data_IF_354151578401
#
_entry.id   IF_354151578401
#
_cell.length_a   1.000
_cell.length_b   1.000
_cell.length_c   1.000
_cell.angle_alpha   90.00
_cell.angle_beta   90.00
_cell.angle_gamma   90.00
#
_symmetry.space_group_name_H-M   'P 1'
#
loop_
_entity.id
_entity.type
_entity.pdbx_description
1 polymer ?
#
# COMPACT_ATOMS: atom_id res chain seq x y z
N UNK A 1 22.64 14.66 27.22
CA UNK A 1 21.77 13.73 25.56
C UNK A 1 20.98 13.95 26.52
N UNK A 2 19.32 14.37 25.76
CA UNK A 2 18.63 14.15 26.23
C UNK A 2 18.08 12.92 26.56
N UNK A 3 17.22 12.60 27.81
CA UNK A 3 16.13 11.54 27.94
C UNK A 3 15.28 10.76 26.71
N UNK A 4 15.87 10.30 26.40
CA UNK A 4 14.78 9.51 25.54
C UNK A 4 13.04 9.36 26.06
N UNK A 5 12.49 9.81 26.20
CA UNK A 5 11.41 9.47 26.30
C UNK A 5 10.55 8.54 25.81
N UNK A 6 9.70 7.68 25.53
CA UNK A 6 8.56 7.42 25.30
C UNK A 6 7.55 8.62 24.05
N UNK A 7 7.56 8.63 22.68
CA UNK A 7 6.73 9.14 22.11
C UNK A 7 4.88 9.55 22.94
N UNK A 8 4.71 10.64 23.72
CA UNK A 8 3.47 10.90 24.60
C UNK A 8 3.17 11.87 24.60
N UNK A 9 1.58 11.98 24.45
CA UNK A 9 0.74 13.62 24.54
C UNK A 9 -0.42 13.24 25.56
N UNK A 10 0.50 13.82 26.77
CA UNK A 10 -0.72 13.56 27.87
C UNK A 10 -1.46 14.39 27.94
N UNK A 11 -1.53 15.62 27.37
CA UNK A 11 -2.68 16.87 27.30
C UNK A 11 -3.38 16.44 25.84
N UNK A 12 -2.98 15.93 25.17
CA UNK A 12 -4.14 15.38 24.07
C UNK A 12 -5.02 14.19 24.34
N UNK A 13 -4.53 13.05 25.68
CA UNK A 13 -5.47 12.38 25.86
C UNK A 13 -5.95 12.87 27.02
N UNK A 14 -6.33 13.39 28.01
CA UNK A 14 -6.74 14.50 28.79
C UNK A 14 -8.08 15.05 27.65
N UNK A 15 -7.38 15.96 27.03
CA UNK A 15 -8.23 16.61 25.71
C UNK A 15 -9.13 15.74 25.30
N UNK A 16 -8.78 14.14 24.62
CA UNK A 16 -9.55 13.31 24.04
C UNK A 16 -11.21 12.98 25.37
N UNK A 17 -10.15 12.58 26.73
CA UNK A 17 -11.01 12.20 27.36
C UNK A 17 -12.60 13.10 28.13
N UNK A 18 -11.97 14.47 28.15
CA UNK A 18 -12.43 15.31 28.68
C UNK A 18 -13.63 16.04 27.75
N UNK A 19 -13.05 15.81 26.26
CA UNK A 19 -14.39 16.51 25.06
C UNK A 19 -15.24 15.37 24.74
N UNK A 20 -14.68 13.93 25.30
CA UNK A 20 -15.68 12.72 25.20
C UNK A 20 -17.46 13.31 26.01
N UNK A 21 -17.42 14.17 27.64
CA UNK A 21 -17.90 14.48 28.10
C UNK A 21 -18.82 15.78 27.72
N UNK A 22 -17.99 16.16 26.96
CA UNK A 22 -19.02 17.80 26.64
C UNK A 22 -19.86 17.54 25.30
N UNK A 23 -19.21 16.53 24.93
CA UNK A 23 -20.23 16.44 23.19
C UNK A 23 -20.57 15.02 23.21
N UNK A 24 -21.47 14.56 22.42
CA UNK A 24 -22.21 12.71 21.56
C UNK A 24 -21.22 12.90 20.59
N UNK A 25 -20.95 13.44 19.93
CA UNK A 25 -20.11 13.80 18.27
C UNK A 25 -18.56 13.13 18.97
N UNK A 26 -18.20 14.20 19.78
CA UNK A 26 -16.48 14.09 20.31
C UNK A 26 -16.40 12.25 20.62
N UNK A 27 -17.52 12.15 21.46
CA UNK A 27 -17.46 10.41 21.93
C UNK A 27 -17.66 9.77 21.43
N UNK A 28 -18.64 9.85 20.39
CA UNK A 28 -18.77 8.92 19.10
C UNK A 28 -17.57 8.86 18.23
N UNK A 29 -17.10 9.78 17.86
CA UNK A 29 -15.62 9.77 17.03
C UNK A 29 -14.60 9.49 18.08
N UNK A 30 -14.10 9.32 18.92
CA UNK A 30 -13.23 8.91 20.04
C UNK A 30 -13.41 7.77 19.84
N UNK A 31 -14.63 7.01 20.08
CA UNK A 31 -14.66 5.35 20.01
C UNK A 31 -14.51 4.88 18.62
N UNK A 32 -14.77 5.48 17.64
CA UNK A 32 -14.70 5.00 16.56
C UNK A 32 -12.88 4.71 16.10
N UNK A 33 -12.41 6.21 16.66
CA UNK A 33 -11.06 5.69 15.77
C UNK A 33 -10.01 5.30 17.17
N UNK A 34 -10.08 5.66 18.81
CA UNK A 34 -9.58 4.99 19.64
C UNK A 34 -9.85 4.02 20.44
N UNK A 35 -8.30 2.96 20.73
CA UNK A 35 -8.51 1.55 21.60
C UNK A 35 -8.03 2.06 23.12
N UNK A 36 -8.02 1.50 23.98
CA UNK A 36 -7.64 1.49 25.25
C UNK A 36 -5.70 1.21 25.10
N UNK A 37 -5.82 0.95 23.95
CA UNK A 37 -3.80 0.52 24.14
C UNK A 37 -3.33 1.79 23.27
N UNK A 38 -4.06 2.60 22.87
CA UNK A 38 -3.82 3.81 22.06
C UNK A 38 -3.39 5.25 22.91
N UNK A 39 -3.46 4.62 23.98
CA UNK A 39 -3.24 5.71 25.15
C UNK A 39 -1.55 5.46 25.99
N UNK A 40 -0.70 6.38 26.44
CA UNK A 40 0.39 6.01 26.91
C UNK A 40 0.02 6.21 28.41
N UNK A 41 -0.78 6.48 29.08
CA UNK A 41 -1.22 7.01 30.69
C UNK A 41 -2.27 5.63 30.47
N UNK A 42 -1.82 4.59 31.45
CA UNK A 42 -2.66 3.65 32.27
C UNK A 42 -3.60 3.96 32.38
N UNK A 43 -3.49 4.97 32.87
CA UNK A 43 -5.21 5.66 33.66
C UNK A 43 -5.83 6.26 33.09
N UNK A 44 -5.69 6.72 31.73
CA UNK A 44 -6.69 7.52 30.70
C UNK A 44 -6.78 6.60 29.81
N UNK A 45 -6.40 5.35 29.45
CA UNK A 45 -6.24 4.17 29.28
C UNK A 45 -7.47 2.94 29.91
N UNK A 46 -7.67 2.95 31.47
CA UNK A 46 -8.77 2.36 31.80
C UNK A 46 -9.67 3.42 31.45
N UNK A 47 -9.76 4.67 31.68
CA UNK A 47 -10.95 5.28 31.80
C UNK A 47 -11.79 5.65 30.73
N UNK A 48 -10.83 5.56 29.26
CA UNK A 48 -11.57 5.57 27.80
C UNK A 48 -11.82 3.42 27.82
N UNK A 49 -11.77 2.96 28.34
CA UNK A 49 -11.93 1.21 28.24
C UNK A 49 -13.89 1.60 29.13
N UNK A 50 -13.58 2.46 29.76
CA UNK A 50 -15.19 2.30 30.70
C UNK A 50 -15.55 3.39 30.22
N UNK A 51 -15.15 4.21 29.65
CA UNK A 51 -16.27 5.16 28.38
C UNK A 51 -16.47 4.53 27.44
N UNK A 52 -16.15 3.53 26.42
CA UNK A 52 -16.25 3.23 25.29
C UNK A 52 -17.39 1.92 25.38
N UNK A 53 -17.01 0.83 26.85
CA UNK A 53 -18.06 -0.07 27.25
C UNK A 53 -19.04 0.98 27.69
N UNK A 54 -19.52 2.12 28.06
CA UNK A 54 -20.61 2.74 28.59
C UNK A 54 -21.24 3.53 27.05
N UNK A 55 -20.28 3.52 26.28
CA UNK A 55 -21.35 3.83 25.13
C UNK A 55 -21.59 2.61 24.09
N UNK A 56 -21.43 1.82 23.93
CA UNK A 56 -21.46 0.25 23.86
C UNK A 56 -22.75 0.01 24.73
N UNK A 57 -23.03 0.07 25.34
CA UNK A 57 -24.38 -0.22 26.32
C UNK A 57 -25.56 1.05 26.28
N UNK A 58 -25.08 1.82 25.65
CA UNK A 58 -25.88 3.34 25.44
C UNK A 58 -26.19 3.98 26.61
N UNK A 59 -25.71 3.74 28.15
CA UNK A 59 -25.64 4.10 29.09
C UNK A 59 -25.12 6.03 28.76
N UNK A 60 -25.46 6.94 29.67
CA UNK A 60 -25.56 8.03 29.65
C UNK A 60 -24.06 8.28 29.95
N UNK A 61 -22.82 9.29 29.37
CA UNK A 61 -21.72 9.13 30.50
C UNK A 61 -21.98 10.47 31.02
N UNK A 62 -21.47 10.93 32.20
CA UNK A 62 -21.75 11.79 33.34
C UNK A 62 -20.74 11.50 34.23
N UNK A 63 -20.45 12.44 35.17
CA UNK A 63 -19.05 12.12 36.13
C UNK A 63 -19.33 10.83 37.13
N UNK A 64 -20.91 10.60 37.34
CA UNK A 64 -21.40 9.70 38.36
C UNK A 64 -21.82 8.25 37.70
N UNK A 65 -22.08 8.40 36.81
CA UNK A 65 -22.08 7.08 35.83
C UNK A 65 -21.17 6.54 35.70
N UNK A 66 -19.92 7.54 35.51
CA UNK A 66 -18.53 6.79 34.94
C UNK A 66 -17.83 6.28 36.21
N UNK A 67 -17.87 7.03 37.58
CA UNK A 67 -17.42 6.43 38.68
C UNK A 67 -18.06 4.94 39.11
N UNK A 68 -19.45 5.27 38.84
CA UNK A 68 -20.00 3.72 39.30
C UNK A 68 -19.08 2.91 38.37
N UNK A 69 -19.08 3.19 36.74
CA UNK A 69 -18.71 1.97 36.13
C UNK A 69 -17.37 1.53 36.54
N UNK A 70 -16.45 2.55 36.99
CA UNK A 70 -15.17 2.36 37.50
C UNK A 70 -15.15 1.62 39.07
N UNK A 71 -16.00 1.88 39.67
CA UNK A 71 -16.30 1.32 40.86
C UNK A 71 -16.69 0.10 40.78
N UNK A 72 -17.55 -0.25 39.98
CA UNK A 72 -17.89 -1.95 39.45
C UNK A 72 -16.47 -2.68 39.36
N UNK A 73 -15.29 -2.14 38.37
CA UNK A 73 -14.31 -2.65 37.66
C UNK A 73 -13.39 -2.73 38.42
N UNK A 74 -13.90 -2.16 39.80
CA UNK A 74 -12.22 -2.03 41.07
C UNK A 74 -11.51 -1.23 40.58
N UNK A 75 -11.37 -0.46 38.99
CA UNK A 75 -9.96 0.17 38.62
C UNK A 75 -10.21 1.59 39.47
N UNK A 76 -11.25 2.23 39.94
CA UNK A 76 -11.31 3.85 40.35
C UNK A 76 -10.26 4.38 41.64
N UNK A 77 -9.56 3.52 42.09
CA UNK A 77 -8.56 3.62 43.13
C UNK A 77 -7.00 3.71 42.30
N UNK A 78 -6.92 2.91 41.26
CA UNK A 78 -5.80 2.78 40.15
C UNK A 78 -5.61 4.23 39.46
N UNK A 79 -6.71 4.77 38.97
CA UNK A 79 -6.73 6.00 38.01
C UNK A 79 -6.51 7.00 38.81
N UNK A 80 -6.33 6.86 40.23
CA UNK A 80 -6.41 8.22 41.44
C UNK A 80 -7.73 9.04 41.58
N UNK A 81 -8.89 8.28 41.43
CA UNK A 81 -10.12 8.36 41.99
C UNK A 81 -10.35 9.48 41.61
N UNK A 82 -11.86 10.19 42.08
CA UNK A 82 -12.75 11.42 41.64
C UNK A 82 -11.77 12.18 40.95
N UNK A 83 -10.85 13.12 41.75
CA UNK A 83 -10.25 13.72 42.01
C UNK A 83 -9.53 13.83 40.48
N UNK A 84 -8.98 13.08 39.66
CA UNK A 84 -8.44 12.96 38.83
C UNK A 84 -9.29 12.89 37.34
N UNK A 85 -10.70 12.54 37.85
CA UNK A 85 -11.73 12.63 36.56
C UNK A 85 -12.15 14.33 36.73
N UNK A 86 -12.39 14.55 37.92
CA UNK A 86 -12.42 16.08 38.22
C UNK A 86 -11.57 17.16 37.38
N UNK A 87 -9.92 16.58 37.07
CA UNK A 87 -8.94 17.33 36.91
C UNK A 87 -9.23 17.11 35.17
N UNK A 88 -9.26 15.88 34.78
CA UNK A 88 -9.84 16.00 32.95
C UNK A 88 -11.04 16.58 32.84
N UNK A 89 -12.06 16.43 33.23
CA UNK A 89 -12.86 17.56 33.01
C UNK A 89 -12.76 19.02 32.75
N UNK A 90 -11.77 19.33 33.57
CA UNK A 90 -11.13 20.84 33.62
C UNK A 90 -10.39 21.53 33.03
N UNK A 91 -9.60 20.19 32.42
CA UNK A 91 -8.48 20.40 31.28
C UNK A 91 -9.28 21.16 29.89
N UNK A 92 -10.40 20.31 29.48
CA UNK A 92 -10.68 20.61 28.03
C UNK A 92 -11.94 22.07 27.96
N UNK A 93 -11.55 23.17 27.38
CA UNK A 93 -12.23 24.28 27.15
C UNK A 93 -13.56 24.06 26.77
N UNK A 94 -12.71 23.16 25.14
CA UNK A 94 -13.95 22.98 24.36
C UNK A 94 -13.47 21.39 23.45
N UNK A 95 -14.91 21.23 23.17
CA UNK A 95 -14.65 20.06 22.27
C UNK A 95 -14.82 19.93 21.18
N UNK A 96 -14.60 21.39 20.00
CA UNK A 96 -14.47 21.48 18.89
C UNK A 96 -13.51 20.48 18.32
N UNK A 97 -12.15 21.04 18.98
CA UNK A 97 -10.80 20.22 18.35
C UNK A 97 -10.35 18.74 18.87
N UNK A 98 -11.24 17.95 18.74
CA UNK A 98 -11.40 16.75 19.22
C UNK A 98 -10.92 15.78 17.82
N UNK A 99 -10.62 16.33 16.79
CA UNK A 99 -10.33 15.66 15.53
C UNK A 99 -8.71 15.59 15.47
N UNK A 100 -8.21 17.12 15.89
CA UNK A 100 -6.55 17.39 16.44
C UNK A 100 -6.05 16.32 17.74
N UNK A 101 -6.80 16.48 19.07
CA UNK A 101 -6.60 15.38 19.99
C UNK A 101 -6.33 14.50 19.71
N UNK A 102 -7.67 13.81 19.03
CA UNK A 102 -7.74 11.83 18.82
C UNK A 102 -6.15 12.11 17.71
N UNK A 103 -6.21 12.43 16.53
CA UNK A 103 -4.52 12.78 15.85
C UNK A 103 -3.38 12.45 16.68
N UNK A 104 -3.15 13.43 17.35
CA UNK A 104 -2.22 13.37 18.25
C UNK A 104 -2.05 12.11 19.36
N UNK A 105 -2.65 11.77 19.57
CA UNK A 105 -3.07 10.51 20.82
C UNK A 105 -2.50 9.26 19.63
N UNK A 106 -3.07 9.37 18.10
CA UNK A 106 -2.66 8.17 16.88
C UNK A 106 -1.18 8.17 16.71
N UNK A 107 -0.78 9.67 16.74
CA UNK A 107 0.56 9.56 15.73
C UNK A 107 1.34 9.08 16.96
N UNK A 108 1.25 9.73 18.49
CA UNK A 108 2.17 9.08 19.27
C UNK A 108 1.81 7.90 19.48
N UNK A 109 0.62 7.42 19.22
CA UNK A 109 0.78 5.45 19.83
C UNK A 109 1.54 4.72 18.52
N UNK A 110 1.28 5.13 17.33
CA UNK A 110 1.92 4.95 16.11
C UNK A 110 3.35 4.94 16.01
N UNK A 111 4.03 5.81 16.91
CA UNK A 111 5.54 5.94 16.88
C UNK A 111 5.99 5.00 18.31
N UNK A 112 5.49 4.84 19.33
CA UNK A 112 5.41 4.10 20.35
C UNK A 112 5.38 2.65 19.91
N UNK A 113 4.23 1.84 18.68
CA UNK A 113 4.50 0.94 18.38
C UNK A 113 5.38 0.40 17.32
N UNK A 114 5.74 1.76 16.58
CA UNK A 114 7.20 1.90 15.89
C UNK A 114 8.19 1.61 16.61
N UNK A 115 8.67 2.06 17.64
CA UNK A 115 9.91 1.90 18.49
C UNK A 115 10.01 0.36 18.94
N UNK A 116 8.92 0.15 19.42
CA UNK A 116 8.36 -1.23 20.08
C UNK A 116 9.31 -2.29 18.94
N UNK A 117 8.69 -2.11 17.75
CA UNK A 117 8.41 -3.13 16.52
C UNK A 117 9.78 -3.23 16.27
N UNK A 118 10.76 -2.20 16.04
CA UNK A 118 12.15 -1.90 15.90
C UNK A 118 12.90 -2.61 17.33
N UNK A 119 12.54 -2.70 18.71
CA UNK A 119 13.49 -2.88 19.48
C UNK A 119 13.27 -4.42 19.30
N UNK A 120 12.12 -4.56 18.88
CA UNK A 120 12.06 -6.49 18.78
C UNK A 120 12.60 -6.94 17.47
N UNK A 121 12.62 -6.38 16.47
CA UNK A 121 13.73 -6.57 15.53
C UNK A 121 15.32 -6.70 15.87
N UNK A 122 15.42 -5.69 16.45
CA UNK A 122 16.93 -5.40 16.81
C UNK A 122 16.84 -6.59 17.62
N UNK A 123 15.90 -7.25 18.85
CA UNK A 123 16.23 -7.72 19.43
C UNK A 123 16.82 -9.59 19.11
N UNK A 124 15.44 -10.08 18.10
CA UNK A 124 15.53 -10.80 16.77
C UNK A 124 16.60 -11.35 16.30
N UNK A 125 17.70 -9.93 15.89
CA UNK A 125 18.59 -10.43 15.36
C UNK A 125 19.85 -10.33 16.58
N UNK A 126 20.06 -10.55 16.88
CA UNK A 126 20.80 -10.63 18.28
C UNK A 126 20.65 -12.47 18.35
N UNK A 127 19.60 -13.29 18.46
CA UNK A 127 19.04 -14.78 18.30
C UNK A 127 20.06 -15.36 17.10
N UNK A 128 20.80 -15.97 17.31
CA UNK A 128 21.64 -16.55 16.29
C UNK A 128 20.76 -18.18 16.06
N UNK A 129 20.14 -18.79 16.39
CA UNK A 129 19.10 -19.65 16.45
C UNK A 129 18.31 -20.24 15.25
N UNK A 130 17.41 -19.00 14.81
CA UNK A 130 16.85 -18.67 13.62
C UNK A 130 17.19 -18.57 11.95
N UNK A 131 16.54 -19.28 11.02
CA UNK A 131 17.09 -19.03 9.66
C UNK A 131 17.05 -17.31 9.21
N UNK A 132 18.59 -16.85 8.77
CA UNK A 132 18.20 -15.39 8.61
C UNK A 132 17.17 -14.91 7.75
N UNK A 133 16.83 -16.04 6.76
CA UNK A 133 15.69 -15.97 5.63
C UNK A 133 13.87 -15.65 6.84
N UNK A 134 14.33 -15.85 8.08
CA UNK A 134 12.96 -16.22 8.40
C UNK A 134 12.81 -15.09 9.34
N UNK A 135 14.21 -14.83 9.87
CA UNK A 135 14.18 -13.52 10.42
C UNK A 135 13.68 -11.87 9.81
N UNK A 136 14.51 -12.30 7.99
CA UNK A 136 13.79 -10.71 7.63
C UNK A 136 12.62 -10.61 7.53
N UNK A 137 12.13 -12.26 7.18
CA UNK A 137 10.73 -12.21 6.90
C UNK A 137 9.43 -11.74 8.13
N UNK A 138 10.05 -12.01 9.36
CA UNK A 138 9.31 -11.77 9.94
C UNK A 138 9.50 -10.67 10.62
N UNK A 139 10.61 -9.43 10.39
CA UNK A 139 10.60 -8.41 10.48
C UNK A 139 9.94 -7.42 9.42
N UNK A 140 9.74 -7.97 8.28
CA UNK A 140 9.22 -6.88 7.27
C UNK A 140 7.83 -7.72 7.69
N UNK A 141 6.97 -8.64 8.06
CA UNK A 141 5.94 -8.59 8.42
C UNK A 141 5.60 -7.91 9.56
N UNK A 142 6.44 -7.23 10.63
CA UNK A 142 6.28 -6.66 11.78
C UNK A 142 6.12 -5.21 11.19
N UNK A 143 6.60 -4.86 10.25
CA UNK A 143 6.38 -3.28 10.24
C UNK A 143 5.77 -3.13 9.22
N UNK A 144 5.06 -4.09 8.07
CA UNK A 144 3.90 -3.89 7.60
C UNK A 144 2.52 -3.97 8.53
N UNK A 145 2.97 -4.89 9.41
CA UNK A 145 1.21 -4.45 10.50
C UNK A 145 1.56 -3.26 11.05
N UNK A 146 2.13 -2.49 11.07
CA UNK A 146 2.00 -1.24 11.87
C UNK A 146 1.47 -0.27 10.98
N UNK A 147 1.59 -0.64 9.31
CA UNK A 147 1.21 -0.07 8.33
C UNK A 147 -0.41 -0.52 8.18
N UNK A 148 -0.47 -1.71 8.08
CA UNK A 148 -1.87 -2.23 8.25
C UNK A 148 -2.87 -1.89 9.22
N UNK A 149 -3.06 -0.91 10.28
CA UNK A 149 -3.50 -1.04 11.28
C UNK A 149 -4.11 0.64 10.70
N UNK A 150 -4.09 1.05 9.49
CA UNK A 150 -4.16 2.67 8.79
C UNK A 150 -5.58 2.45 7.75
N UNK A 151 -6.63 1.75 8.85
CA UNK A 151 -7.79 1.19 8.02
C UNK A 151 -7.94 -0.12 7.19
N UNK A 152 -8.32 -1.09 7.98
CA UNK A 152 -9.45 -1.97 6.90
C UNK A 152 -10.37 -1.36 6.35
N UNK A 153 -10.44 -1.43 5.35
CA UNK A 153 -12.07 -1.16 4.35
C UNK A 153 -13.28 -1.51 4.98
N UNK A 154 -13.82 -0.84 5.94
CA UNK A 154 -15.45 -1.01 5.85
C UNK A 154 -16.52 -1.27 5.16
N UNK A 155 -17.69 -1.88 5.47
CA UNK A 155 -18.79 -1.89 4.56
C UNK A 155 -18.99 -0.39 3.92
N UNK A 156 -18.89 -0.66 2.71
CA UNK A 156 -19.10 0.38 2.20
C UNK A 156 -20.54 0.35 1.66
N UNK A 157 -21.73 1.05 1.89
CA UNK A 157 -22.93 1.20 1.29
C UNK A 157 -23.19 0.95 0.14
N UNK A 158 -24.17 0.29 -0.66
CA UNK A 158 -24.23 0.55 -2.22
C UNK A 158 -25.13 1.89 -2.85
N UNK A 159 -25.37 2.45 -1.90
CA UNK A 159 -25.28 4.16 -2.08
C UNK A 159 -24.90 4.65 -2.49
N UNK A 160 -23.46 4.99 -1.68
CA UNK A 160 -21.89 5.62 -1.69
C UNK A 160 -21.17 4.77 -2.99
N UNK A 161 -21.33 3.79 -3.26
CA UNK A 161 -20.85 3.24 -4.06
C UNK A 161 -21.15 3.51 -5.69
N UNK A 162 -22.88 4.07 -5.78
CA UNK A 162 -23.68 4.31 -6.91
C UNK A 162 -22.93 5.26 -7.11
N UNK A 163 -23.22 6.70 -5.88
CA UNK A 163 -22.98 8.00 -6.48
C UNK A 163 -21.17 8.06 -6.93
N UNK A 164 -20.61 7.33 -6.58
CA UNK A 164 -18.92 7.25 -7.06
C UNK A 164 -19.52 6.73 -9.00
N UNK A 165 -19.73 5.67 -8.99
CA UNK A 165 -20.33 5.08 -10.15
C UNK A 165 -20.85 6.23 -10.98
N UNK A 166 -21.80 6.78 -10.89
CA UNK A 166 -22.26 7.58 -11.59
C UNK A 166 -21.56 8.97 -11.75
N UNK A 167 -20.90 9.34 -10.75
CA UNK A 167 -19.61 10.42 -11.11
C UNK A 167 -18.96 10.09 -12.25
N UNK A 168 -18.27 8.71 -12.03
CA UNK A 168 -17.33 8.24 -12.57
C UNK A 168 -17.66 7.79 -14.43
N UNK A 169 -19.38 7.58 -14.60
CA UNK A 169 -19.88 7.48 -15.57
C UNK A 169 -20.19 8.85 -16.22
N UNK A 170 -20.32 9.86 -15.62
CA UNK A 170 -20.39 11.04 -16.38
C UNK A 170 -18.98 11.67 -16.87
N UNK A 171 -17.72 11.40 -15.88
CA UNK A 171 -16.84 11.83 -16.51
C UNK A 171 -16.44 11.05 -17.87
N UNK A 172 -16.87 9.85 -17.95
CA UNK A 172 -16.42 9.04 -19.22
C UNK A 172 -17.09 9.61 -20.13
N UNK A 173 -18.56 9.88 -20.47
CA UNK A 173 -19.69 10.42 -21.41
C UNK A 173 -19.41 11.93 -21.83
N UNK A 174 -18.29 12.83 -20.87
CA UNK A 174 -17.41 13.74 -21.03
C UNK A 174 -16.34 13.70 -22.19
N UNK A 175 -15.53 12.67 -21.97
CA UNK A 175 -14.21 12.34 -22.33
C UNK A 175 -14.74 12.20 -23.96
N UNK A 176 -15.83 11.76 -24.22
CA UNK A 176 -16.23 10.93 -25.76
C UNK A 176 -14.42 10.27 -26.55
N UNK A 177 -13.97 9.45 -25.84
CA UNK A 177 -12.91 8.86 -26.43
C UNK A 177 -13.12 7.68 -26.77
N UNK A 178 -13.19 6.69 -27.56
CA UNK A 178 -13.53 5.21 -27.93
C UNK A 178 -12.74 4.46 -26.56
N UNK A 179 -11.10 4.85 -26.25
CA UNK A 179 -10.44 4.10 -25.40
C UNK A 179 -10.28 5.28 -24.09
N UNK A 180 -10.90 4.22 -22.78
CA UNK A 180 -11.32 4.63 -21.75
C UNK A 180 -9.63 4.26 -20.47
N UNK A 181 -9.30 3.00 -20.98
CA UNK A 181 -7.85 2.58 -19.98
C UNK A 181 -6.80 3.29 -21.30
N UNK A 182 -5.30 2.46 -20.96
CA UNK A 182 -3.81 2.72 -21.26
C UNK A 182 -4.65 1.56 -22.62
N UNK A 183 -4.34 2.59 -23.60
CA UNK A 183 -4.20 2.51 -25.27
C UNK A 183 -3.01 1.13 -25.40
N UNK A 184 -3.42 -0.04 -26.20
CA UNK A 184 -2.59 -1.00 -26.18
C UNK A 184 -1.65 -0.68 -27.59
N UNK A 185 -2.40 0.68 -28.67
CA UNK A 185 -1.27 0.47 -29.29
C UNK A 185 -2.23 0.10 -30.82
N UNK A 186 -3.28 -0.92 -30.49
CA UNK A 186 -4.22 -1.47 -31.88
C UNK A 186 -5.46 -1.01 -31.74
N UNK A 187 -5.73 -0.80 -32.71
CA UNK A 187 -7.03 -0.17 -32.89
C UNK A 187 -8.17 -1.03 -32.60
N UNK A 188 -7.95 -2.51 -33.43
CA UNK A 188 -9.00 -3.50 -33.07
C UNK A 188 -8.81 -4.15 -31.63
N UNK A 189 -7.92 -4.27 -31.18
CA UNK A 189 -7.99 -4.20 -29.36
C UNK A 189 -8.60 -3.88 -28.50
N UNK A 190 -8.41 -2.10 -29.07
CA UNK A 190 -8.53 -1.01 -28.11
C UNK A 190 -9.95 -1.59 -28.44
N UNK A 191 -10.65 -1.41 -29.52
CA UNK A 191 -12.10 -1.13 -30.02
C UNK A 191 -12.49 -2.20 -29.15
N UNK A 192 -12.13 -3.64 -28.88
CA UNK A 192 -12.77 -4.86 -28.01
C UNK A 192 -12.60 -4.45 -26.48
N UNK A 193 -11.53 -4.06 -25.90
CA UNK A 193 -11.43 -3.88 -24.68
C UNK A 193 -11.53 -2.06 -24.07
N UNK A 194 -12.00 -1.40 -24.64
CA UNK A 194 -11.65 -0.03 -24.59
C UNK A 194 -10.14 0.50 -23.90
N UNK A 195 -9.06 -0.28 -24.22
CA UNK A 195 -7.94 -0.08 -23.81
C UNK A 195 -7.52 -0.80 -21.85
N UNK A 196 -6.59 -1.28 -21.46
CA UNK A 196 -6.09 -1.72 -20.37
C UNK A 196 -6.86 -1.07 -18.96
N UNK A 197 -7.58 -1.21 -18.27
CA UNK A 197 -8.04 -0.64 -16.90
C UNK A 197 -7.37 -1.23 -16.09
N UNK A 198 -7.28 0.21 -14.89
CA UNK A 198 -6.69 -0.23 -13.46
C UNK A 198 -7.73 -1.41 -12.53
N UNK A 199 -6.38 -1.57 -11.88
CA UNK A 199 -7.24 -3.30 -11.48
C UNK A 199 -7.47 -4.36 -11.75
N UNK A 200 -7.19 -4.67 -13.02
CA UNK A 200 -7.35 -5.74 -13.66
C UNK A 200 -6.00 -6.79 -14.08
N UNK A 201 -6.26 -7.69 -13.60
CA UNK A 201 -4.74 -9.15 -14.16
C UNK A 201 -5.08 -9.77 -15.30
N UNK A 202 -4.64 -9.14 -16.36
CA UNK A 202 -4.60 -9.45 -17.71
C UNK A 202 -3.87 -11.11 -17.87
N UNK A 203 -4.04 -12.03 -18.60
CA UNK A 203 -3.11 -13.28 -18.51
C UNK A 203 -3.11 -13.39 -20.41
N UNK A 204 -1.51 -13.26 -20.55
CA UNK A 204 -1.78 -13.30 -22.28
C UNK A 204 -0.88 -15.02 -21.65
N UNK A 205 -1.62 -16.09 -22.79
CA UNK A 205 -1.28 -17.31 -22.76
C UNK A 205 -1.11 -17.66 -24.17
N UNK A 206 0.30 -18.12 -24.70
CA UNK A 206 0.50 -18.41 -26.00
C UNK A 206 1.56 -20.08 -25.56
N UNK A 207 1.39 -20.68 -26.76
CA UNK A 207 2.61 -21.78 -26.92
C UNK A 207 4.18 -21.36 -26.62
N UNK A 208 5.06 -21.97 -26.91
CA UNK A 208 6.45 -21.19 -26.80
C UNK A 208 6.79 -21.46 -28.26
N UNK A 209 7.50 -20.37 -28.81
CA UNK A 209 7.62 -19.62 -29.88
C UNK A 209 6.69 -19.24 -30.59
N UNK A 210 5.45 -18.64 -30.10
CA UNK A 210 3.98 -17.89 -30.33
C UNK A 210 4.16 -16.45 -30.60
N UNK A 211 5.51 -16.11 -30.07
CA UNK A 211 5.55 -14.83 -29.69
C UNK A 211 4.73 -13.59 -28.80
N UNK A 212 4.86 -14.41 -28.00
CA UNK A 212 4.30 -13.90 -26.35
C UNK A 212 5.35 -13.13 -26.27
N UNK A 213 6.43 -12.82 -25.82
CA UNK A 213 7.37 -12.11 -25.37
C UNK A 213 7.30 -10.88 -26.49
N UNK A 214 7.13 -11.26 -27.68
CA UNK A 214 6.63 -10.17 -28.66
C UNK A 214 5.83 -9.26 -28.59
N UNK A 215 4.94 -9.40 -28.40
CA UNK A 215 3.58 -9.17 -28.29
C UNK A 215 3.42 -8.25 -26.64
N UNK A 216 4.28 -8.70 -25.78
CA UNK A 216 4.22 -8.16 -24.54
C UNK A 216 5.04 -6.91 -24.51
N UNK A 217 6.57 -7.23 -25.55
CA UNK A 217 7.40 -6.23 -25.51
C UNK A 217 6.75 -4.84 -26.62
N UNK A 218 6.01 -5.33 -27.36
CA UNK A 218 5.65 -4.10 -28.56
C UNK A 218 4.20 -3.46 -27.73
N UNK A 219 3.28 -4.28 -26.67
CA UNK A 219 2.73 -3.07 -25.99
C UNK A 219 3.33 -2.24 -24.69
N UNK A 220 4.06 -3.30 -23.75
CA UNK A 220 4.82 -2.17 -23.40
C UNK A 220 5.63 -0.60 -23.69
N UNK A 221 5.96 -1.32 -24.99
CA UNK A 221 7.04 -0.21 -25.62
C UNK A 221 6.13 0.75 -26.02
N UNK A 222 4.79 0.87 -26.71
CA UNK A 222 3.79 2.31 -27.01
C UNK A 222 3.00 2.50 -26.06
N UNK A 223 2.66 1.72 -24.82
CA UNK A 223 2.53 2.17 -23.46
C UNK A 223 3.36 3.14 -23.17
N UNK A 224 4.74 2.53 -22.91
CA UNK A 224 5.75 3.79 -22.33
C UNK A 224 6.31 5.05 -23.33
N UNK A 225 5.87 4.60 -24.28
CA UNK A 225 6.03 6.22 -25.56
C UNK A 225 4.67 6.98 -25.22
N UNK A 226 3.75 6.21 -25.48
CA UNK A 226 2.69 7.21 -25.68
C UNK A 226 1.53 7.74 -24.38
N UNK A 227 1.55 6.89 -22.99
CA UNK A 227 0.63 7.13 -22.22
C UNK A 227 1.19 8.29 -21.10
N UNK A 228 2.67 8.88 -21.32
CA UNK A 228 3.78 9.46 -19.83
C UNK A 228 3.33 8.35 -18.78
N UNK A 229 3.01 7.51 -18.40
CA UNK A 229 2.91 6.33 -17.55
C UNK A 229 4.12 5.78 -17.75
N UNK A 230 4.43 5.07 -16.22
CA UNK A 230 5.34 4.39 -16.17
C UNK A 230 5.17 2.99 -16.25
N UNK A 231 6.01 2.29 -16.74
CA UNK A 231 5.94 1.01 -16.75
C UNK A 231 7.07 -0.08 -16.40
N UNK A 232 6.67 -1.24 -15.71
CA UNK A 232 7.76 -1.67 -15.59
C UNK A 232 7.68 -3.32 -16.31
N UNK A 233 8.37 -4.19 -16.60
CA UNK A 233 9.05 -5.47 -16.99
C UNK A 233 9.57 -6.11 -16.79
N UNK A 234 9.44 -7.43 -15.54
CA UNK A 234 9.99 -8.54 -15.22
C UNK A 234 9.82 -9.72 -16.40
N UNK A 235 11.58 -9.38 -16.49
CA UNK A 235 11.98 -11.09 -17.52
C UNK A 235 12.50 -11.89 -16.83
N UNK A 236 12.12 -12.98 -16.63
CA UNK A 236 13.07 -14.33 -15.90
C UNK A 236 13.26 -15.10 -17.07
N UNK A 237 13.40 -15.09 -18.32
CA UNK A 237 13.71 -15.86 -19.16
C UNK A 237 15.01 -15.14 -20.18
N UNK A 238 15.09 -13.79 -20.30
CA UNK A 238 15.83 -13.62 -21.14
C UNK A 238 16.34 -11.81 -20.42
N UNK A 239 17.72 -11.80 -20.64
CA UNK A 239 18.61 -10.87 -19.97
C UNK A 239 18.18 -9.20 -20.81
N UNK A 240 17.96 -8.12 -19.96
CA UNK A 240 17.93 -7.21 -20.03
C UNK A 240 17.82 -6.83 -21.51
N UNK A 241 19.32 -6.61 -21.97
CA UNK A 241 19.87 -6.32 -22.98
C UNK A 241 19.47 -7.17 -24.24
N UNK A 242 18.64 -7.76 -24.15
CA UNK A 242 18.65 -8.97 -25.34
C UNK A 242 17.22 -8.33 -25.42
N UNK A 243 16.57 -8.13 -24.38
CA UNK A 243 14.88 -7.18 -24.72
C UNK A 243 15.36 -6.00 -25.29
N UNK A 244 16.12 -5.20 -24.99
CA UNK A 244 16.65 -3.83 -25.68
C UNK A 244 16.90 -3.74 -26.83
N UNK A 245 17.50 -4.92 -28.02
CA UNK A 245 17.49 -5.21 -29.00
C UNK A 245 16.16 -5.42 -29.54
N UNK A 246 15.54 -6.45 -28.83
CA UNK A 246 14.02 -6.31 -29.96
C UNK A 246 13.23 -5.48 -29.74
N UNK A 247 13.27 -4.70 -29.03
CA UNK A 247 12.56 -3.16 -28.85
C UNK A 247 13.20 -2.33 -29.80
N UNK A 248 14.86 -2.21 -30.05
CA UNK A 248 15.04 -1.34 -30.95
C UNK A 248 15.12 -2.24 -32.66
N UNK A 249 15.05 -3.59 -32.38
CA UNK A 249 14.54 -3.74 -33.78
C UNK A 249 13.26 -3.32 -33.88
N UNK A 250 12.33 -3.66 -33.30
CA UNK A 250 10.93 -3.39 -33.33
C UNK A 250 10.62 -1.63 -34.05
N UNK A 251 11.15 -0.58 -33.13
CA UNK A 251 10.72 0.49 -33.31
C UNK A 251 11.83 1.16 -34.80
N UNK A 252 12.93 0.69 -34.81
CA UNK A 252 13.75 1.27 -35.78
C UNK A 252 13.47 0.58 -37.20
N UNK A 253 12.79 -0.66 -36.93
CA UNK A 253 12.29 -1.47 -38.00
C UNK A 253 13.38 -2.05 -38.52
N UNK A 254 14.42 -2.83 -38.00
CA UNK A 254 15.61 -3.26 -38.16
C UNK A 254 15.90 -4.70 -37.85
N UNK A 255 16.48 -5.54 -38.86
CA UNK A 255 16.54 -6.87 -39.22
C UNK A 255 17.06 -7.03 -37.90
N UNK A 256 16.38 -8.08 -37.08
CA UNK A 256 17.30 -8.67 -35.64
C UNK A 256 18.50 -9.25 -35.98
N UNK A 257 18.64 -9.88 -36.93
CA UNK A 257 20.10 -10.78 -36.91
C UNK A 257 21.47 -9.74 -37.34
N UNK A 258 21.27 -8.28 -37.69
CA UNK A 258 22.09 -7.48 -38.32
C UNK A 258 22.13 -6.59 -36.59
N UNK A 259 21.14 -6.69 -35.46
CA UNK A 259 21.84 -6.24 -34.62
C UNK A 259 22.53 -7.19 -33.72
N UNK A 260 22.04 -8.29 -33.78
CA UNK A 260 22.89 -9.35 -33.37
C UNK A 260 24.48 -9.74 -33.49
N UNK A 261 24.52 -9.81 -35.01
CA UNK A 261 25.87 -9.68 -35.30
C UNK A 261 26.93 -8.59 -35.37
N UNK A 262 26.37 -6.70 -35.19
CA UNK A 262 26.41 -5.76 -35.42
C UNK A 262 26.96 -5.68 -37.12
N UNK A 263 26.38 -6.37 -38.11
CA UNK A 263 26.15 -5.69 -39.37
C UNK A 263 25.69 -5.17 -40.12
N UNK A 264 25.37 -3.97 -38.93
CA UNK A 264 24.54 -2.57 -39.24
C UNK A 264 25.29 -1.63 -40.46
N UNK A 265 24.46 -1.08 -41.67
CA UNK A 265 24.96 -0.16 -42.72
C UNK A 265 24.75 1.21 -41.90
N UNK A 266 25.20 2.31 -42.53
CA UNK A 266 25.25 3.67 -42.18
C UNK A 266 23.74 4.02 -42.26
N UNK A 267 22.82 3.86 -42.70
CA UNK A 267 21.51 3.54 -42.63
C UNK A 267 20.43 3.03 -41.34
N UNK A 268 21.20 1.88 -40.73
CA UNK A 268 20.76 1.16 -40.00
C UNK A 268 21.12 1.70 -38.93
N UNK A 269 22.58 2.31 -38.27
CA UNK A 269 22.75 3.13 -37.69
C UNK A 269 21.42 4.31 -37.14
N UNK A 270 21.49 5.10 -38.17
CA UNK A 270 20.52 6.22 -38.50
C UNK A 270 19.32 5.78 -37.41
N UNK A 271 18.52 4.52 -37.77
CA UNK A 271 17.03 3.89 -37.59
C UNK A 271 17.42 3.51 -35.54
N UNK A 272 18.68 3.00 -35.51
CA UNK A 272 18.69 2.67 -34.29
C UNK A 272 18.94 3.89 -33.29
N UNK A 273 19.99 4.82 -33.81
CA UNK A 273 19.72 6.23 -32.96
C UNK A 273 18.33 6.97 -32.83
N UNK A 274 17.92 6.99 -33.87
CA UNK A 274 16.06 7.38 -34.02
C UNK A 274 14.95 6.53 -32.81
N UNK A 275 15.63 5.13 -32.59
CA UNK A 275 14.39 3.94 -31.93
C UNK A 275 14.84 4.65 -30.27
N UNK A 276 16.56 4.64 -30.01
CA UNK A 276 17.06 4.88 -28.54
C UNK A 276 16.58 6.37 -28.54
N UNK A 277 16.70 7.18 -29.06
CA UNK A 277 16.23 8.48 -28.95
C UNK A 277 14.61 8.87 -28.13
N UNK A 278 13.79 7.74 -28.62
CA UNK A 278 12.33 7.78 -28.29
C UNK A 278 12.33 6.93 -26.93
N UNK A 279 13.35 6.14 -27.03
CA UNK A 279 13.20 5.07 -25.49
C UNK A 279 13.76 5.98 -24.02
N UNK A 280 14.80 6.93 -24.55
CA UNK A 280 15.34 7.69 -23.79
C UNK A 280 14.05 8.44 -22.95
N UNK A 281 12.94 8.76 -23.84
CA UNK A 281 11.92 9.69 -23.37
C UNK A 281 10.93 8.82 -22.70
N UNK A 282 10.86 7.56 -23.01
CA UNK A 282 10.25 6.69 -22.49
C UNK A 282 10.26 5.97 -20.67
N UNK A 283 9.17 5.93 -20.59
CA UNK A 283 9.43 5.41 -18.59
C UNK A 283 9.17 3.99 -18.52
N UNK A 284 10.30 3.62 -19.00
CA UNK A 284 10.06 2.04 -19.32
C UNK A 284 11.12 1.27 -18.27
N UNK A 285 10.92 0.32 -17.05
CA UNK A 285 11.96 0.18 -16.02
C UNK A 285 12.19 -1.80 -16.38
N UNK A 286 13.11 -2.18 -16.20
CA UNK A 286 13.12 -3.86 -16.60
C UNK A 286 14.25 -4.23 -16.14
N UNK A 287 13.73 -5.24 -15.01
CA UNK A 287 14.41 -6.29 -14.20
C UNK A 287 14.30 -7.84 -14.54
N UNK A 288 15.48 -8.25 -14.67
CA UNK A 288 15.92 -9.00 -15.43
C UNK A 288 16.47 -10.30 -14.02
N UNK A 289 16.05 -10.06 -12.69
CA UNK A 289 16.33 -11.02 -11.64
C UNK A 289 15.85 -12.88 -11.69
N UNK A 290 17.15 -13.53 -12.11
CA UNK A 290 16.25 -14.35 -11.82
C UNK A 290 15.87 -15.12 -10.48
N UNK A 291 14.51 -16.13 -10.38
CA UNK A 291 13.68 -16.24 -9.28
C UNK A 291 13.38 -15.69 -8.52
N UNK A 292 13.09 -14.35 -8.67
CA UNK A 292 12.65 -12.67 -7.79
C UNK A 292 11.15 -13.49 -7.33
N UNK A 293 10.85 -13.17 -6.12
CA UNK A 293 9.14 -13.66 -4.96
C UNK A 293 8.57 -12.37 -5.67
N UNK A 294 7.24 -12.98 -5.80
CA UNK A 294 6.29 -11.55 -5.47
C UNK A 294 6.40 -10.60 -4.57
N UNK A 295 6.92 -10.58 -3.56
CA UNK A 295 7.83 -9.87 -2.35
C UNK A 295 8.44 -8.76 -2.85
N UNK A 296 9.38 -8.99 -3.70
CA UNK A 296 10.21 -8.35 -4.27
C UNK A 296 9.13 -7.93 -5.23
N UNK A 297 8.90 -8.39 -6.25
CA UNK A 297 7.95 -7.91 -7.33
C UNK A 297 7.33 -6.35 -6.90
N UNK A 298 6.46 -6.95 -5.97
CA UNK A 298 5.44 -5.66 -5.60
C UNK A 298 6.85 -4.38 -4.16
N UNK A 299 7.35 -5.06 -4.03
CA UNK A 299 8.13 -3.67 -3.42
C UNK A 299 8.93 -2.70 -4.53
N UNK A 300 9.43 -3.50 -5.67
CA UNK A 300 10.20 -2.98 -6.80
C UNK A 300 8.67 -1.89 -7.46
N UNK A 301 7.47 -2.59 -8.06
CA UNK A 301 6.85 -1.74 -8.84
C UNK A 301 6.19 -0.82 -7.06
N UNK A 302 6.22 -0.93 -6.09
CA UNK A 302 5.41 0.44 -4.85
C UNK A 302 6.31 1.25 -5.10
N UNK A 303 7.87 1.05 -5.41
CA UNK A 303 9.05 2.17 -5.67
C UNK A 303 8.31 3.35 -6.35
N UNK A 304 8.25 2.21 -8.08
CA UNK A 304 7.81 2.90 -8.91
C UNK A 304 6.40 3.65 -9.12
N UNK A 305 5.60 3.04 -7.95
CA UNK A 305 3.97 4.00 -8.00
C UNK A 305 4.28 4.94 -7.27
N UNK A 306 5.00 5.56 -6.39
CA UNK A 306 5.82 6.92 -6.05
C UNK A 306 6.56 7.87 -6.68
N UNK A 307 6.68 7.38 -7.75
CA UNK A 307 7.41 8.10 -8.73
C UNK A 307 6.55 9.63 -8.73
N UNK A 308 6.61 10.50 -9.36
CA UNK A 308 5.61 11.66 -10.10
C UNK A 308 4.87 11.03 -11.14
N UNK A 309 5.56 10.17 -12.06
CA UNK A 309 4.85 9.53 -13.22
C UNK A 309 4.08 8.35 -12.88
N UNK A 310 3.31 7.91 -12.02
CA UNK A 310 3.30 6.89 -11.28
C UNK A 310 3.37 5.91 -12.08
N UNK A 311 2.85 4.78 -11.35
CA UNK A 311 2.85 3.03 -12.42
C UNK A 311 1.68 2.96 -13.05
N UNK A 312 1.80 2.80 -14.07
CA UNK A 312 0.40 2.26 -15.43
C UNK A 312 0.71 0.94 -15.72
N UNK A 313 2.01 0.02 -16.11
CA UNK A 313 1.88 -1.03 -16.57
C UNK A 313 3.05 -1.79 -15.76
N UNK A 314 2.35 -3.20 -15.50
CA UNK A 314 3.44 -4.20 -14.89
C UNK A 314 3.07 -5.26 -15.97
N UNK A 315 4.45 -5.79 -16.35
CA UNK A 315 4.58 -6.66 -17.17
C UNK A 315 5.58 -8.00 -16.34
N UNK A 316 5.20 -9.25 -16.46
CA UNK A 316 5.58 -10.14 -15.84
C UNK A 316 5.82 -11.47 -17.05
N UNK A 317 6.92 -12.01 -17.46
CA UNK A 317 7.39 -12.78 -18.85
C UNK A 317 8.43 -14.31 -18.17
N UNK A 318 8.48 -14.99 -17.41
CA UNK A 318 6.88 -15.90 -17.44
C UNK A 318 6.70 -16.17 -16.30
N UNK A 319 5.42 -16.04 -15.61
CA UNK A 319 4.85 -16.59 -14.13
C UNK A 319 4.98 -17.69 -13.60
N UNK A 320 5.49 -18.63 -14.57
CA UNK A 320 5.49 -19.82 -13.54
C UNK A 320 7.55 -20.00 -12.88
N UNK A 321 8.18 -18.84 -13.35
CA UNK A 321 9.55 -18.56 -13.10
C UNK A 321 9.79 -17.85 -11.50
N UNK A 322 8.46 -17.28 -11.09
CA UNK A 322 8.16 -16.67 -10.03
C UNK A 322 8.34 -17.97 -8.73
N UNK A 323 9.34 -17.98 -7.72
CA UNK A 323 9.42 -18.78 -6.73
C UNK A 323 8.36 -18.15 -5.65
N UNK A 324 7.49 -19.57 -5.31
CA UNK A 324 7.17 -19.57 -4.04
C UNK A 324 7.85 -19.40 -3.06
N UNK A 325 7.69 -18.52 -1.91
CA UNK A 325 8.28 -18.88 -0.99
C UNK A 325 8.89 -20.13 -0.35
N UNK A 326 10.05 -20.05 0.22
CA UNK A 326 10.99 -21.37 0.24
C UNK A 326 10.39 -22.49 1.13
N UNK A 327 9.15 -22.48 1.69
CA UNK A 327 8.59 -23.66 2.58
C UNK A 327 7.24 -24.51 2.08
N UNK A 328 7.45 -24.85 0.65
CA UNK A 328 6.30 -26.05 0.13
C UNK A 328 7.61 -26.98 -0.48
N UNK A 329 7.63 -27.95 -0.09
CA UNK A 329 8.29 -29.52 -0.92
C UNK A 329 6.77 -30.02 -1.37
N UNK A 330 5.80 -28.88 -2.17
CA UNK A 330 4.37 -29.98 -2.34
C UNK A 330 4.16 -29.36 -3.62
N UNK A 331 3.16 -29.24 -4.91
CA UNK A 331 2.27 -29.03 -5.79
C UNK A 331 2.24 -28.03 -6.53
N UNK A 332 3.15 -27.59 -8.17
CA UNK A 332 3.17 -26.26 -8.63
C UNK A 332 1.57 -25.91 -8.60
N UNK A 333 0.72 -27.18 -8.39
CA UNK A 333 -0.48 -26.33 -8.31
C UNK A 333 -0.96 -25.43 -6.81
N UNK A 334 -0.40 -25.07 -5.80
CA UNK A 334 -0.21 -24.60 -5.17
C UNK A 334 0.75 -23.19 -4.95
N UNK A 335 1.55 -23.65 -5.52
CA UNK A 335 2.88 -22.32 -5.99
C UNK A 335 1.65 -21.19 -6.91
N UNK A 336 1.08 -21.59 -7.41
CA UNK A 336 0.14 -21.18 -8.55
C UNK A 336 -1.21 -20.14 -7.72
N UNK A 337 -1.56 -20.52 -7.02
CA UNK A 337 -2.87 -20.34 -6.30
C UNK A 337 -2.49 -19.19 -5.48
N UNK A 338 -1.15 -19.31 -5.18
CA UNK A 338 -0.82 -18.18 -3.78
C UNK A 338 -0.23 -16.96 -4.73
N UNK A 339 0.23 -16.90 -5.60
CA UNK A 339 0.04 -15.66 -7.06
C UNK A 339 -0.95 -14.91 -7.02
#
# INVERSE_FOLDING_TARGET
MALRTMPNNIEAEKSVLGACFLSKYALEKACDNLSQEKFFDEKNGKIFAAISKMHEEKTPLDLTTLTTELQNRNTLHEIGGVEYLTEILNFVPTATNIDYYIKDVEESALLRNLIETATSIATDGYNTEDDVNETLDSAERKILNIVKNRKTTEFKSIQEVMARTEANLEQLAESKGEVTGLATGWYDLDKLTAGLHENQLIIIAARPAMGKTAFALNLATNVAINSGKTVALFNLEMGAEQLANRIISSLGQIEGYKLQTGRLMNEDWKRVNEAVSQLEDANMFIDDTPGITVGEIRAKCRRLASSEKGLGLIIIDYLQLISGGKNYGSNRQQEVSDV
#
